data_IF_663216204508
#
_entry.id   IF_663216204508
#
_cell.length_a   1.000
_cell.length_b   1.000
_cell.length_c   1.000
_cell.angle_alpha   90.00
_cell.angle_beta   90.00
_cell.angle_gamma   90.00
#
_symmetry.space_group_name_H-M   'P 1'
#
loop_
_entity.id
_entity.type
_entity.pdbx_description
1 polymer ?
#
# COMPACT_ATOMS: atom_id res chain seq x y z
N UNK A 1 43.10 31.44 -15.70
CA UNK A 1 43.18 30.14 -15.48
C UNK A 1 42.26 29.81 -14.33
N UNK A 2 41.24 29.25 -14.60
CA UNK A 2 40.32 28.51 -13.15
C UNK A 2 40.48 27.29 -13.18
N UNK A 3 41.36 27.10 -12.46
CA UNK A 3 41.96 25.93 -12.43
C UNK A 3 41.37 24.47 -11.24
N UNK A 4 39.70 25.07 -10.85
CA UNK A 4 38.88 24.35 -9.38
C UNK A 4 37.67 24.47 -9.94
N UNK A 5 37.28 24.57 -11.56
CA UNK A 5 36.04 23.78 -11.53
C UNK A 5 35.90 22.60 -11.72
N UNK A 6 35.41 22.03 -10.15
CA UNK A 6 35.09 20.82 -10.15
C UNK A 6 33.60 20.14 -10.59
N UNK A 7 33.14 19.86 -11.71
CA UNK A 7 31.84 19.03 -11.91
C UNK A 7 31.25 18.27 -11.30
N UNK A 8 30.80 18.22 -10.39
CA UNK A 8 29.97 17.50 -9.54
C UNK A 8 29.04 16.39 -10.37
N UNK A 9 28.98 15.77 -11.03
CA UNK A 9 27.95 14.98 -11.66
C UNK A 9 26.96 13.69 -10.20
N UNK A 10 25.82 14.35 -10.25
CA UNK A 10 24.91 13.57 -9.54
C UNK A 10 24.27 12.48 -10.52
N UNK A 11 24.55 11.48 -9.95
CA UNK A 11 23.64 10.20 -10.58
C UNK A 11 22.27 10.25 -10.00
N UNK A 12 21.44 10.65 -10.14
CA UNK A 12 20.25 10.28 -9.92
C UNK A 12 19.97 8.90 -10.43
N UNK A 13 20.12 7.84 -9.67
CA UNK A 13 19.16 6.58 -9.61
C UNK A 13 17.86 6.96 -9.45
N UNK A 14 17.27 7.19 -10.86
CA UNK A 14 15.75 6.43 -10.70
C UNK A 14 15.90 5.08 -10.47
N UNK A 15 15.17 4.98 -9.24
CA UNK A 15 14.62 3.79 -8.48
C UNK A 15 13.38 4.25 -8.93
N UNK A 16 12.82 3.41 -9.79
CA UNK A 16 11.68 2.60 -10.55
C UNK A 16 10.83 2.66 -9.05
N UNK A 17 9.34 3.23 -9.43
CA UNK A 17 8.59 3.42 -8.16
C UNK A 17 7.88 2.11 -7.98
N UNK A 18 8.59 1.40 -7.22
CA UNK A 18 7.77 0.51 -7.00
C UNK A 18 6.37 -0.18 -6.68
N UNK A 19 5.66 -0.84 -7.64
CA UNK A 19 4.30 -0.58 -7.89
C UNK A 19 3.71 -0.80 -6.21
N UNK A 20 3.67 -0.48 -5.32
CA UNK A 20 2.94 -0.97 -3.81
C UNK A 20 1.53 -1.40 -4.08
N UNK A 21 2.20 -2.67 -4.09
CA UNK A 21 0.76 -3.81 -4.02
C UNK A 21 0.35 -3.22 -2.72
N UNK A 22 -1.02 -2.75 -2.38
CA UNK A 22 -1.85 -2.72 -1.10
C UNK A 22 -2.34 -3.77 -1.26
N UNK A 23 -2.23 -4.54 -0.45
CA UNK A 23 -3.30 -5.76 -0.18
C UNK A 23 -4.71 -5.06 1.22
N UNK A 24 -5.62 -5.88 0.68
CA UNK A 24 -6.78 -5.48 2.00
C UNK A 24 -8.13 -6.87 2.08
N UNK A 25 -8.25 -6.73 2.93
CA UNK A 25 -9.64 -8.12 2.91
C UNK A 25 -10.78 -7.51 3.10
N UNK A 26 -11.63 -8.00 2.24
CA UNK A 26 -12.70 -7.33 2.23
C UNK A 26 -14.10 -8.02 3.47
N UNK A 27 -13.72 -7.08 4.88
CA UNK A 27 -14.73 -7.31 6.20
C UNK A 27 -16.01 -7.15 5.33
N UNK A 28 -16.84 -7.61 4.70
CA UNK A 28 -18.37 -7.45 4.33
C UNK A 28 -18.79 -7.67 5.14
N UNK A 29 -20.21 -7.80 5.43
CA UNK A 29 -21.61 -8.13 6.66
C UNK A 29 -21.52 -9.87 6.30
N UNK A 30 -21.75 -9.78 4.70
CA UNK A 30 -21.46 -11.51 3.97
C UNK A 30 -20.35 -12.34 4.51
N UNK A 31 -19.33 -11.57 4.24
CA UNK A 31 -18.21 -12.68 4.90
C UNK A 31 -17.79 -13.09 6.05
N UNK A 32 -17.63 -12.10 7.00
CA UNK A 32 -17.98 -12.25 8.37
C UNK A 32 -19.43 -13.15 9.03
N UNK A 33 -20.45 -12.82 8.20
CA UNK A 33 -21.39 -14.18 8.65
C UNK A 33 -21.18 -15.79 8.13
N UNK A 34 -20.18 -15.56 7.27
CA UNK A 34 -19.69 -17.18 6.85
C UNK A 34 -19.16 -17.34 7.38
N UNK A 35 -18.06 -16.75 8.14
CA UNK A 35 -16.98 -17.26 8.69
C UNK A 35 -17.06 -17.49 10.04
N UNK A 36 -18.47 -16.25 10.54
CA UNK A 36 -19.46 -17.45 11.94
C UNK A 36 -20.04 -18.74 11.59
N UNK A 37 -20.42 -19.09 11.03
CA UNK A 37 -20.99 -20.22 10.54
C UNK A 37 -20.33 -21.56 10.39
N UNK A 38 -19.09 -20.90 9.36
CA UNK A 38 -17.54 -22.07 9.67
C UNK A 38 -16.83 -22.38 10.69
N UNK A 39 -16.83 -21.27 11.59
CA UNK A 39 -16.42 -21.17 13.31
C UNK A 39 -17.34 -21.77 14.42
N UNK A 40 -18.45 -21.68 14.23
CA UNK A 40 -19.45 -22.69 14.63
C UNK A 40 -19.89 -24.02 14.62
N UNK A 41 -19.71 -24.07 12.98
CA UNK A 41 -19.35 -25.53 12.87
C UNK A 41 -18.19 -26.79 13.07
N UNK A 42 -17.10 -25.44 13.41
CA UNK A 42 -16.05 -26.41 13.63
C UNK A 42 -15.78 -26.68 15.22
N UNK A 43 -15.39 -28.47 15.04
CA UNK A 43 -15.25 -28.95 16.05
C UNK A 43 -14.38 -28.80 17.41
N UNK A 44 -13.09 -28.31 16.83
CA UNK A 44 -11.48 -27.61 18.13
C UNK A 44 -11.73 -28.81 18.05
N UNK A 45 -11.86 -29.76 18.37
CA UNK A 45 -11.05 -31.25 18.90
C UNK A 45 -9.29 -30.86 19.10
N UNK A 46 -8.79 -30.55 17.23
CA UNK A 46 -7.08 -30.72 17.32
C UNK A 46 -6.77 -30.02 18.47
N UNK A 47 -7.99 -28.54 18.95
CA UNK A 47 -6.98 -27.41 19.60
C UNK A 47 -6.91 -28.04 21.40
N UNK A 48 -7.08 -29.02 21.46
CA UNK A 48 -7.83 -29.45 22.76
C UNK A 48 -6.66 -31.16 23.05
N UNK A 49 -6.39 -31.60 22.14
CA UNK A 49 -5.45 -32.90 21.88
C UNK A 49 -4.28 -32.92 22.66
N UNK A 50 -3.16 -31.71 22.46
CA UNK A 50 -2.04 -31.68 23.16
C UNK A 50 -1.89 -30.92 24.79
N UNK A 51 -1.40 -31.77 25.35
CA UNK A 51 -1.13 -31.15 26.56
C UNK A 51 -0.32 -29.84 26.88
N UNK A 52 0.37 -29.54 25.83
CA UNK A 52 1.12 -28.15 25.80
C UNK A 52 0.29 -26.99 25.57
N UNK A 53 0.58 -26.31 25.84
CA UNK A 53 -0.61 -24.56 25.43
C UNK A 53 -0.36 -23.92 24.26
N UNK A 54 1.47 -24.28 24.63
CA UNK A 54 1.73 -23.85 22.96
C UNK A 54 1.36 -24.31 21.44
N UNK A 55 0.90 -25.49 21.69
CA UNK A 55 0.83 -26.40 20.64
C UNK A 55 -0.87 -26.51 20.54
N UNK A 56 -1.30 -25.99 21.45
CA UNK A 56 -2.95 -25.73 21.48
C UNK A 56 -3.45 -24.27 20.54
N UNK A 57 -2.25 -23.62 21.52
CA UNK A 57 -2.55 -21.84 20.59
C UNK A 57 -2.17 -22.00 19.34
N UNK A 58 -1.22 -22.48 18.68
CA UNK A 58 -0.67 -22.58 17.84
C UNK A 58 -1.85 -23.54 16.44
N UNK A 59 -2.46 -24.79 16.96
CA UNK A 59 -3.09 -25.35 16.18
C UNK A 59 -4.61 -24.11 16.32
N UNK A 60 -5.16 -23.71 17.25
CA UNK A 60 -6.38 -22.92 17.31
C UNK A 60 -5.89 -21.32 16.36
N UNK A 61 -4.50 -20.99 15.86
CA UNK A 61 -4.41 -19.87 15.21
C UNK A 61 -4.35 -20.31 13.65
N UNK A 62 -3.97 -21.52 13.38
CA UNK A 62 -3.77 -22.10 12.35
C UNK A 62 -5.16 -22.23 11.85
N UNK A 63 -6.11 -22.89 12.65
CA UNK A 63 -7.40 -23.55 12.17
C UNK A 63 -8.48 -21.88 11.75
N UNK A 64 -8.29 -21.06 12.61
CA UNK A 64 -8.66 -19.38 12.62
C UNK A 64 -8.43 -18.86 11.32
N UNK A 65 -6.99 -19.09 11.39
CA UNK A 65 -6.42 -18.38 9.99
C UNK A 65 -7.08 -18.59 8.94
N UNK A 66 -6.86 -20.32 8.58
CA UNK A 66 -7.65 -21.18 7.77
C UNK A 66 -9.04 -20.40 7.10
N UNK A 67 -9.91 -20.56 8.08
CA UNK A 67 -11.39 -20.13 8.02
C UNK A 67 -11.08 -18.57 7.82
N UNK A 68 -10.68 -17.65 8.26
CA UNK A 68 -10.57 -16.30 7.79
C UNK A 68 -10.25 -16.21 6.55
N UNK A 69 -9.06 -16.76 5.78
CA UNK A 69 -8.65 -16.63 4.52
C UNK A 69 -9.65 -17.23 3.60
N UNK A 70 -10.40 -18.16 4.02
CA UNK A 70 -11.09 -19.17 2.83
C UNK A 70 -12.49 -17.99 2.97
N UNK A 71 -12.79 -17.59 4.15
CA UNK A 71 -14.07 -16.39 4.24
C UNK A 71 -14.23 -14.96 4.22
N UNK A 72 -12.86 -14.71 4.24
CA UNK A 72 -12.44 -12.97 4.04
C UNK A 72 -10.68 -13.00 2.90
N UNK A 73 -11.10 -13.09 2.03
CA UNK A 73 -10.24 -13.36 0.61
C UNK A 73 -9.36 -12.27 0.44
N UNK A 74 -7.97 -12.23 0.31
CA UNK A 74 -6.90 -11.18 -0.02
C UNK A 74 -7.76 -10.79 -1.41
N UNK A 75 -8.14 -9.48 -1.51
CA UNK A 75 -7.69 -8.79 -2.19
C UNK A 75 -6.71 -7.59 -3.03
N UNK A 76 -5.92 -8.04 -4.03
CA UNK A 76 -5.04 -7.25 -4.70
C UNK A 76 -5.54 -6.27 -5.17
N UNK A 77 -5.67 -4.63 -4.49
CA UNK A 77 -5.70 -3.49 -5.05
C UNK A 77 -4.30 -3.33 -6.11
N UNK A 78 -4.27 -3.48 -7.40
CA UNK A 78 -3.36 -2.81 -8.00
C UNK A 78 -3.84 -1.36 -7.86
N UNK A 79 -3.17 -0.73 -7.25
CA UNK A 79 -3.17 0.93 -7.11
C UNK A 79 -3.27 1.64 -8.14
N UNK A 80 -4.47 1.33 -8.82
CA UNK A 80 -4.01 2.30 -10.11
C UNK A 80 -3.09 3.38 -9.91
N UNK A 81 -1.77 3.86 -10.90
CA UNK A 81 -1.15 4.60 -10.85
C UNK A 81 -1.28 5.92 -10.38
N UNK A 82 -0.65 6.78 -9.42
CA UNK A 82 -0.98 7.83 -8.60
C UNK A 82 -1.59 8.73 -9.60
N UNK A 83 -2.43 9.34 -9.53
CA UNK A 83 -3.05 10.54 -10.69
C UNK A 83 -2.19 11.00 -10.82
N UNK A 84 -1.92 11.03 -12.19
CA UNK A 84 -1.03 11.52 -13.69
C UNK A 84 -1.55 13.32 -12.57
N UNK A 85 -0.17 13.60 -12.86
CA UNK A 85 0.08 15.10 -12.17
C UNK A 85 -0.61 16.02 -12.33
N UNK A 86 -1.51 16.17 -13.34
CA UNK A 86 -2.59 17.65 -13.53
C UNK A 86 -3.79 16.88 -12.05
N UNK A 87 -4.17 16.35 -11.65
CA UNK A 87 -5.39 16.49 -10.59
C UNK A 87 -4.89 16.22 -9.24
N UNK A 88 -4.01 16.57 -8.58
CA UNK A 88 -3.39 16.78 -6.91
C UNK A 88 -4.73 17.81 -6.87
N UNK A 89 -5.08 17.09 -5.78
CA UNK A 89 -6.55 17.74 -5.45
C UNK A 89 -6.06 19.49 -5.06
N UNK A 90 -4.76 19.35 -4.61
CA UNK A 90 -3.97 20.45 -3.31
C UNK A 90 -3.41 21.41 -4.14
N UNK A 91 -3.37 21.27 -5.58
CA UNK A 91 -3.15 22.19 -6.42
C UNK A 91 -3.99 22.55 -7.21
N UNK A 92 -4.33 24.26 -6.47
CA UNK A 92 -5.35 25.20 -7.11
C UNK A 92 -4.80 25.53 -8.37
N UNK A 93 -5.60 26.10 -8.87
CA UNK A 93 -5.27 26.98 -10.25
C UNK A 93 -4.55 28.30 -9.65
N UNK A 94 -4.54 28.41 -8.84
CA UNK A 94 -3.12 29.83 -8.12
C UNK A 94 -1.89 29.36 -8.08
N UNK A 95 -2.22 28.24 -7.31
CA UNK A 95 -0.39 27.74 -7.47
C UNK A 95 -0.06 27.54 -8.93
N UNK A 96 -0.92 26.92 -10.17
CA UNK A 96 -0.79 26.87 -11.63
C UNK A 96 -0.02 27.70 -11.83
N UNK A 97 -0.84 29.16 -11.69
CA UNK A 97 -0.58 30.32 -12.42
C UNK A 97 1.09 31.21 -11.75
N UNK A 98 0.70 30.93 -10.78
CA UNK A 98 2.26 31.52 -9.63
C UNK A 98 3.51 30.33 -10.24
N UNK A 99 3.02 29.43 -10.67
CA UNK A 99 4.35 28.28 -11.27
C UNK A 99 4.40 29.23 -12.97
N UNK A 100 3.64 29.27 -13.73
CA UNK A 100 3.57 30.13 -14.83
C UNK A 100 4.49 31.63 -14.59
N UNK A 101 3.90 32.35 -14.02
CA UNK A 101 4.72 33.60 -13.94
C UNK A 101 6.02 33.66 -13.60
N UNK A 102 6.31 32.72 -12.34
CA UNK A 102 7.58 32.78 -11.89
C UNK A 102 8.89 32.15 -12.93
N UNK A 103 8.04 31.28 -13.77
CA UNK A 103 8.79 30.54 -15.13
C UNK A 103 8.98 31.63 -16.19
N UNK A 104 7.77 32.41 -16.48
CA UNK A 104 7.53 33.62 -17.91
C UNK A 104 9.07 34.43 -17.04
N UNK A 105 8.68 35.10 -15.60
CA UNK A 105 10.36 36.23 -15.06
C UNK A 105 11.68 35.25 -15.28
N UNK A 106 11.23 34.20 -15.04
CA UNK A 106 13.20 33.13 -14.76
C UNK A 106 13.41 33.76 -16.67
N UNK A 107 12.56 32.90 -17.55
CA UNK A 107 13.27 33.72 -18.76
C UNK A 107 12.98 34.89 -19.54
N UNK A 108 12.49 35.39 -18.90
CA UNK A 108 12.58 37.06 -19.45
C UNK A 108 13.94 37.64 -18.68
N UNK A 109 14.24 36.82 -17.22
CA UNK A 109 15.42 37.87 -17.19
C UNK A 109 16.77 36.84 -17.52
N UNK A 110 16.60 35.91 -18.13
CA UNK A 110 17.52 35.08 -18.97
C UNK A 110 18.11 35.10 -20.36
N UNK A 111 17.65 36.24 -20.76
CA UNK A 111 17.09 37.12 -21.99
C UNK A 111 18.27 38.69 -21.93
#
# INVERSE_FOLDING_TARGET
SDHTAQSVSFEFFSEQPSVSKTSSRSIKPSNLSELRIRLHLETWRDVYISPDPNINSEAFMNTLSYHFETSCPIIFSNNKAKPKSGNCVWVNQDIINAKSELRDHYDAWKV
#
